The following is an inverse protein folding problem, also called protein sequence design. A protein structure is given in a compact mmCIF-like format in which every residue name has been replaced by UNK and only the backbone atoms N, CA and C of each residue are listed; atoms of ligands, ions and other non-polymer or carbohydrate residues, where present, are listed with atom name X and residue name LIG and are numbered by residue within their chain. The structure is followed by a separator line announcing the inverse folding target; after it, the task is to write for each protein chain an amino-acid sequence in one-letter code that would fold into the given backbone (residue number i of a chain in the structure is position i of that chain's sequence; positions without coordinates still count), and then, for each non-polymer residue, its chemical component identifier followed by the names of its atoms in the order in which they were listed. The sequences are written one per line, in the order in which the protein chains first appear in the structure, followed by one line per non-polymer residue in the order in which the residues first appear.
data_IF_704851527950
#
_entry.id   IF_704851527950
#
_cell.length_a   1.000
_cell.length_b   1.000
_cell.length_c   1.000
_cell.angle_alpha   90.00
_cell.angle_beta   90.00
_cell.angle_gamma   90.00
#
_symmetry.space_group_name_H-M   'P 1'
#
loop_
_entity.id
_entity.type
_entity.pdbx_description
1 polymer ?
#
# COMPACT_ATOMS: atom_id res chain seq x y z
N UNK A 1 -3.32 -9.15 11.05
CA UNK A 1 -3.40 -7.54 10.59
C UNK A 1 -4.72 -6.93 9.91
N UNK A 2 -5.05 -5.44 10.01
CA UNK A 2 -6.54 -5.21 9.86
C UNK A 2 -6.99 -5.48 7.95
N UNK A 3 -8.15 -6.05 7.76
CA UNK A 3 -8.70 -6.50 6.68
C UNK A 3 -8.07 -5.46 5.39
N UNK A 4 -8.37 -4.15 5.38
CA UNK A 4 -8.24 -2.75 4.78
C UNK A 4 -6.64 -3.30 4.39
N UNK A 5 -5.95 -3.06 5.53
CA UNK A 5 -4.16 -2.90 5.64
C UNK A 5 -4.00 -4.21 4.62
N UNK A 6 -4.56 -5.54 5.07
CA UNK A 6 -4.09 -6.64 4.13
C UNK A 6 -4.72 -6.18 3.14
N UNK A 7 -5.79 -6.26 2.69
CA UNK A 7 -6.05 -6.03 0.84
C UNK A 7 -4.83 -5.00 0.27
N UNK A 8 -4.15 -3.99 0.86
CA UNK A 8 -3.43 -2.90 0.50
C UNK A 8 -2.30 -4.03 0.35
N UNK A 9 -1.16 -4.42 1.69
CA UNK A 9 -0.51 -4.81 1.48
C UNK A 9 -0.35 -6.02 0.50
N UNK A 10 -1.53 -7.13 0.21
CA UNK A 10 -1.20 -7.61 -0.56
C UNK A 10 -1.41 -7.30 -2.08
N UNK A 11 -1.91 -6.52 -2.53
CA UNK A 11 -1.93 -5.74 -3.81
C UNK A 11 -0.49 -5.67 -4.23
N UNK A 12 0.30 -4.38 -3.20
CA UNK A 12 1.57 -4.42 -3.23
C UNK A 12 2.36 -5.27 -3.34
N UNK A 13 2.32 -6.42 -3.03
CA UNK A 13 3.10 -7.91 -2.71
C UNK A 13 3.49 -8.13 -4.40
N UNK A 14 2.11 -7.99 -4.88
CA UNK A 14 1.84 -8.69 -6.21
C UNK A 14 2.10 -8.17 -7.42
N UNK A 15 2.11 -6.49 -6.90
CA UNK A 15 2.89 -5.37 -8.22
C UNK A 15 4.24 -5.22 -8.06
N UNK A 16 4.85 -6.01 -6.87
CA UNK A 16 6.19 -5.94 -6.50
C UNK A 16 6.87 -7.62 -7.28
N UNK A 17 5.71 -8.69 -7.24
CA UNK A 17 6.30 -9.90 -7.85
C UNK A 17 6.69 -9.70 -9.40
N UNK A 18 7.76 -10.21 -10.00
CA UNK A 18 8.23 -9.92 -11.18
C UNK A 18 7.36 -11.05 -12.03
N UNK A 19 6.80 -11.82 -12.07
CA UNK A 19 5.80 -12.88 -12.49
C UNK A 19 4.85 -13.56 -11.63
N UNK A 20 4.12 -14.18 -12.14
CA UNK A 20 3.11 -14.69 -11.13
C UNK A 20 4.10 -16.49 -11.47
N UNK A 21 4.52 -16.74 -12.11
CA UNK A 21 5.20 -18.08 -12.45
C UNK A 21 6.26 -18.57 -10.78
N UNK A 22 6.96 -17.16 -10.67
CA UNK A 22 7.94 -17.38 -9.63
C UNK A 22 7.54 -16.73 -8.21
N UNK A 23 5.69 -16.56 -8.21
CA UNK A 23 5.27 -16.11 -6.94
C UNK A 23 5.26 -17.53 -5.73
N UNK A 24 5.85 -16.87 -4.74
CA UNK A 24 5.64 -18.08 -3.26
C UNK A 24 4.26 -18.11 -2.84
N UNK A 25 3.51 -17.42 -3.32
CA UNK A 25 1.70 -17.62 -3.22
C UNK A 25 1.41 -19.17 -4.45
N UNK A 26 2.34 -18.89 -5.50
CA UNK A 26 1.60 -20.10 -6.22
C UNK A 26 1.90 -21.27 -5.77
N UNK A 27 1.26 -22.49 -5.47
CA UNK A 27 1.60 -24.03 -5.06
C UNK A 27 1.67 -24.75 -6.92
N UNK A 28 2.22 -25.33 -6.35
CA UNK A 28 2.30 -26.75 -7.48
C UNK A 28 0.79 -27.38 -7.98
N UNK A 29 0.15 -27.03 -7.34
CA UNK A 29 -1.16 -27.78 -7.37
C UNK A 29 -2.30 -26.69 -7.65
N UNK A 30 -1.37 -25.30 -7.37
CA UNK A 30 -3.09 -24.31 -8.05
C UNK A 30 -2.08 -23.49 -9.46
N UNK A 31 -1.51 -24.17 -10.38
CA UNK A 31 -0.54 -23.82 -11.35
C UNK A 31 -1.65 -22.79 -12.15
N UNK A 32 -2.68 -22.54 -12.57
CA UNK A 32 -3.83 -21.86 -12.99
C UNK A 32 -4.10 -20.55 -12.16
N UNK A 33 -4.39 -20.69 -10.82
CA UNK A 33 -5.55 -19.29 -9.62
C UNK A 33 -4.05 -18.62 -8.73
N UNK A 34 -4.19 -17.81 -8.52
CA UNK A 34 -3.68 -16.62 -7.81
C UNK A 34 -4.19 -17.16 -6.53
N UNK A 35 -3.69 -17.25 -5.29
CA UNK A 35 -3.98 -17.39 -3.49
C UNK A 35 -4.72 -16.52 -3.00
N UNK A 36 -4.69 -15.51 -4.01
CA UNK A 36 -5.75 -14.22 -4.00
C UNK A 36 -7.15 -14.84 -4.21
N UNK A 37 -7.52 -15.48 -5.34
CA UNK A 37 -8.74 -16.03 -5.93
C UNK A 37 -9.50 -16.55 -4.57
N UNK A 38 -10.55 -15.80 -4.72
CA UNK A 38 -11.86 -16.76 -3.82
C UNK A 38 -12.64 -17.58 -4.56
N UNK A 39 -11.66 -19.10 -4.15
CA UNK A 39 -12.37 -20.09 -4.51
C UNK A 39 -12.43 -21.12 -3.67
N UNK A 40 -13.25 -22.15 -3.44
CA UNK A 40 -13.02 -23.03 -2.35
C UNK A 40 -12.04 -23.99 -2.43
N UNK A 41 -11.05 -23.74 -3.61
CA UNK A 41 -9.64 -24.89 -3.84
C UNK A 41 -8.74 -23.82 -3.59
N UNK A 42 -8.96 -22.43 -3.21
CA UNK A 42 -7.60 -21.76 -3.21
C UNK A 42 -7.08 -21.91 -2.20
N UNK A 43 -6.04 -20.90 -1.69
CA UNK A 43 -5.15 -20.84 -0.74
C UNK A 43 -5.80 -20.02 0.74
N UNK A 44 -6.29 -18.70 -0.32
CA UNK A 44 -7.65 -17.95 0.70
C UNK A 44 -8.85 -18.84 1.44
N UNK A 45 -9.16 -20.01 0.66
CA UNK A 45 -10.14 -20.92 1.08
C UNK A 45 -9.61 -21.84 2.32
N UNK A 46 -8.36 -22.67 1.96
CA UNK A 46 -7.80 -24.03 2.87
C UNK A 46 -7.14 -23.16 3.80
N UNK A 47 -6.27 -22.14 3.49
CA UNK A 47 -4.95 -21.72 4.75
C UNK A 47 -4.97 -20.59 4.42
N UNK A 48 -5.85 -19.72 5.02
CA UNK A 48 -6.31 -18.03 5.19
C UNK A 48 -5.14 -17.21 5.66
N UNK A 49 -4.66 -18.24 7.06
CA UNK A 49 -3.58 -17.69 8.46
C UNK A 49 -1.90 -18.03 7.29
N UNK A 50 -2.32 -18.96 6.98
CA UNK A 50 -1.19 -19.04 5.95
C UNK A 50 -0.47 -17.80 4.87
N UNK A 51 -1.92 -17.53 4.00
CA UNK A 51 -1.83 -16.17 3.39
C UNK A 51 -1.53 -15.41 3.87
N UNK A 52 -2.18 -14.73 5.05
CA UNK A 52 -1.63 -13.61 5.97
C UNK A 52 -0.09 -13.45 6.48
N UNK A 53 0.43 -14.63 6.82
CA UNK A 53 1.46 -14.43 7.36
C UNK A 53 2.47 -14.40 6.05
N UNK A 54 2.00 -14.95 4.82
CA UNK A 54 3.03 -14.47 3.90
C UNK A 54 3.06 -12.83 3.74
N UNK A 55 2.10 -12.69 3.60
CA UNK A 55 1.92 -11.01 3.39
C UNK A 55 2.64 -10.13 4.53
N UNK A 56 2.77 -10.92 5.45
CA UNK A 56 2.95 -10.17 6.97
C UNK A 56 4.01 -10.06 6.77
N UNK A 57 5.27 -11.37 6.89
CA UNK A 57 6.34 -11.06 6.55
C UNK A 57 6.71 -10.10 5.40
N UNK A 58 6.05 -10.37 3.95
CA UNK A 58 6.62 -9.42 2.96
C UNK A 58 6.15 -8.31 3.15
N UNK A 59 5.47 -7.92 4.06
CA UNK A 59 5.29 -6.16 3.94
C UNK A 59 6.18 -6.21 5.13
N UNK A 60 6.69 -6.47 6.30
CA UNK A 60 7.70 -6.55 7.51
C UNK A 60 8.80 -6.30 6.86
N UNK A 61 9.53 -7.23 5.38
CA UNK A 61 10.63 -7.29 4.48
C UNK A 61 10.24 -6.10 3.41
N UNK A 62 9.58 -5.15 3.14
CA UNK A 62 9.51 -4.52 2.33
C UNK A 62 8.03 -3.44 2.66
N UNK A 63 8.38 -2.46 3.55
CA UNK A 63 7.73 -1.43 4.42
C UNK A 63 7.61 -0.49 3.20
N UNK A 64 6.25 -0.48 3.33
CA UNK A 64 5.66 0.98 2.38
C UNK A 64 5.81 1.82 3.13
N UNK A 65 6.71 2.70 2.29
CA UNK A 65 7.05 4.01 2.97
C UNK A 65 6.46 5.18 1.61
N UNK A 66 5.41 6.06 2.43
CA UNK A 66 5.15 7.30 2.08
C UNK A 66 6.31 8.47 2.04
N UNK A 67 5.96 9.47 1.65
CA UNK A 67 6.19 10.82 1.27
C UNK A 67 5.95 11.06 3.18
N UNK A 68 4.94 10.84 3.56
CA UNK A 68 4.18 11.08 4.88
C UNK A 68 4.88 10.22 5.81
N UNK A 69 5.26 9.05 5.84
CA UNK A 69 5.97 8.61 6.70
C UNK A 69 7.47 8.84 6.96
N UNK A 70 7.67 9.92 6.41
CA UNK A 70 9.00 10.45 6.31
C UNK A 70 8.75 11.60 7.01
N UNK A 71 8.18 12.27 6.49
CA UNK A 71 7.31 13.54 7.44
C UNK A 71 6.81 13.24 8.89
N UNK A 72 6.37 12.36 8.69
CA UNK A 72 6.17 12.04 10.34
C UNK A 72 7.07 11.76 11.25
N UNK A 73 8.03 10.99 10.97
CA UNK A 73 9.17 10.35 11.79
C UNK A 73 9.77 11.48 12.08
N UNK A 74 10.39 12.62 11.39
CA UNK A 74 11.00 14.05 10.93
C UNK A 74 9.67 14.94 11.98
N UNK A 75 8.48 15.25 11.68
CA UNK A 75 7.67 16.06 12.41
C UNK A 75 6.37 15.42 13.07
N UNK A 76 6.85 14.53 14.42
CA UNK A 76 5.57 13.72 14.52
C UNK A 76 4.03 14.43 15.12
N UNK A 77 4.15 15.86 15.43
CA UNK A 77 3.11 16.36 15.72
C UNK A 77 2.51 17.50 14.71
N UNK A 78 2.65 16.96 13.28
CA UNK A 78 2.25 17.68 11.98
C UNK A 78 0.71 17.58 12.18
N UNK A 79 -0.04 18.59 11.59
CA UNK A 79 -1.38 18.30 11.47
C UNK A 79 -1.54 17.62 10.36
N UNK A 80 -2.83 16.84 10.82
CA UNK A 80 -3.21 16.01 9.69
C UNK A 80 -5.42 15.93 9.85
N UNK A 81 -5.93 15.94 8.57
CA UNK A 81 -6.50 16.05 8.50
C UNK A 81 -7.00 14.91 7.32
N UNK A 82 -7.97 13.97 7.80
CA UNK A 82 -8.80 13.14 7.03
C UNK A 82 -7.60 11.81 6.76
N UNK A 83 -6.71 11.34 7.93
CA UNK A 83 -5.63 10.67 7.43
C UNK A 83 -4.45 11.16 6.09
N UNK A 84 -4.12 12.36 6.29
CA UNK A 84 -3.17 12.81 5.74
C UNK A 84 -2.68 13.97 6.07
N UNK A 85 -1.33 14.49 5.66
CA UNK A 85 -0.50 15.49 6.16
C UNK A 85 -1.27 16.75 5.35
N UNK A 86 -2.23 18.19 6.75
CA UNK A 86 -2.93 18.90 6.34
C UNK A 86 -1.52 20.13 5.77
N UNK A 87 -0.81 19.88 5.03
CA UNK A 87 0.38 21.08 4.46
C UNK A 87 -0.23 20.58 2.97
N UNK A 88 0.07 21.59 2.29
CA UNK A 88 0.20 21.75 0.36
C UNK A 88 1.21 21.59 -0.08
N UNK A 89 1.20 20.37 -1.02
CA UNK A 89 2.62 20.04 -1.72
C UNK A 89 3.53 21.35 -2.12
N UNK A 90 2.74 22.10 -2.83
CA UNK A 90 3.06 23.40 -3.23
C UNK A 90 3.81 24.28 -2.70
N UNK A 91 3.59 24.14 -1.25
CA UNK A 91 4.19 25.03 -0.09
C UNK A 91 5.60 24.84 0.57
N UNK A 92 6.09 23.27 -0.04
CA UNK A 92 7.23 23.16 0.21
C UNK A 92 8.47 22.89 -0.94
N UNK A 93 7.55 22.13 -2.29
CA UNK A 93 8.01 21.86 -3.39
C UNK A 93 7.42 22.73 -4.50
N UNK A 94 7.78 23.74 -5.12
CA UNK A 94 7.41 25.21 -6.07
C UNK A 94 7.16 24.65 -7.61
N UNK A 95 7.94 23.18 -7.98
CA UNK A 95 7.66 22.61 -8.80
C UNK A 95 6.34 21.87 -9.24
N UNK A 96 4.91 21.60 -8.17
CA UNK A 96 4.24 21.30 -7.81
C UNK A 96 3.24 22.06 -7.84
N UNK A 97 2.53 22.16 -9.42
CA UNK A 97 1.46 22.89 -9.07
C UNK A 97 -0.41 22.68 -8.34
N UNK A 98 -0.47 23.15 -7.27
CA UNK A 98 -1.82 23.13 -6.29
C UNK A 98 -2.66 22.62 -7.33
N UNK A 99 -3.93 22.41 -7.68
CA UNK A 99 -5.10 23.13 -8.00
C UNK A 99 -5.89 24.23 -6.77
N UNK A 100 -6.42 25.00 -7.80
CA UNK A 100 -7.20 26.22 -6.72
C UNK A 100 -8.73 25.31 -6.25
N UNK A 101 -9.05 25.99 -5.43
CA UNK A 101 -10.22 25.41 -4.36
C UNK A 101 -10.23 24.24 -3.59
N UNK A 102 -10.87 24.27 -2.76
CA UNK A 102 -10.61 23.37 -1.42
C UNK A 102 -10.82 21.95 -1.88
N UNK A 103 -11.64 21.30 -2.23
CA UNK A 103 -11.62 19.97 -3.22
C UNK A 103 -10.31 19.17 -4.21
N UNK A 104 -9.76 20.42 -4.82
CA UNK A 104 -8.49 20.38 -5.71
C UNK A 104 -7.21 20.24 -4.29
N UNK A 105 -7.25 20.93 -3.84
CA UNK A 105 -6.28 21.06 -3.10
C UNK A 105 -6.21 19.80 -2.11
N UNK A 106 -7.45 18.69 -1.46
CA UNK A 106 -7.31 18.07 -0.85
C UNK A 106 -7.10 16.86 -1.23
N UNK A 107 -7.33 16.45 -2.79
CA UNK A 107 -6.65 15.60 -3.56
C UNK A 107 -5.39 15.48 -4.09
N UNK A 108 -4.83 16.96 -4.25
CA UNK A 108 -3.99 16.85 -4.36
C UNK A 108 -2.81 16.69 -3.31
N UNK A 109 -3.40 16.82 -1.81
CA UNK A 109 -2.56 16.33 -1.00
C UNK A 109 -2.47 14.99 -0.10
N UNK A 110 -3.50 14.43 -1.11
CA UNK A 110 -3.59 12.85 -0.34
C UNK A 110 -2.90 12.34 -1.60
N UNK A 111 -2.68 12.59 -2.77
CA UNK A 111 -1.65 11.98 -3.83
C UNK A 111 -0.53 11.70 -3.52
N UNK A 112 0.11 13.51 -2.88
CA UNK A 112 1.14 14.05 -3.00
C UNK A 112 1.82 12.80 -1.20
N UNK A 113 1.55 13.23 -0.52
CA UNK A 113 1.51 12.53 0.72
C UNK A 113 1.29 11.10 0.92
N UNK A 114 0.24 10.37 0.18
CA UNK A 114 0.15 9.32 0.52
C UNK A 114 0.78 8.21 -0.82
N UNK A 115 1.43 8.98 -1.71
CA UNK A 115 2.80 8.25 -2.68
C UNK A 115 3.30 7.71 -1.91
N UNK A 116 3.74 6.56 -2.26
CA UNK A 116 4.96 5.88 -1.80
C UNK A 116 6.24 6.05 -2.53
N UNK A 117 7.43 5.75 -1.97
CA UNK A 117 8.77 6.61 -2.03
C UNK A 117 9.73 5.41 -2.12
N UNK A 118 10.66 4.94 -2.56
CA UNK A 118 12.20 4.60 -2.40
C UNK A 118 12.47 4.67 -0.70
#
# INVERSE_FOLDING_TARGET
MDAVKFLKEALNFCKKQPSCDTCELLNEKMMFTCAFNISEDSMSAKDPEKLVGIIERWSAEHPIKTRQDMIIKEFPNIEMIGGFIDLRPCDMDPEINCPDGTNGCTECKKRYWLTEVE
#
